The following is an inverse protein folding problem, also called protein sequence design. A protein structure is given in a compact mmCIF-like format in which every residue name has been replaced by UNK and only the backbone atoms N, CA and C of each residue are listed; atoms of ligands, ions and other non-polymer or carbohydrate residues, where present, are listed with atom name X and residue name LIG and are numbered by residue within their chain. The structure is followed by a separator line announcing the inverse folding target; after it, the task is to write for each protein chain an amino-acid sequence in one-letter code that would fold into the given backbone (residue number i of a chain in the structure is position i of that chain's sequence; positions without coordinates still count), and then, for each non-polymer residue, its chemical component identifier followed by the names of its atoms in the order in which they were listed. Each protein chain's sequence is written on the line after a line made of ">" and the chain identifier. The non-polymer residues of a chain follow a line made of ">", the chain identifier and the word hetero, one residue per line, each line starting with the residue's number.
data_IF_362812662453
#
_entry.id   IF_362812662453
#
_cell.length_a   1.000
_cell.length_b   1.000
_cell.length_c   1.000
_cell.angle_alpha   90.00
_cell.angle_beta   90.00
_cell.angle_gamma   90.00
#
_symmetry.space_group_name_H-M   'P 1'
#
loop_
_entity.id
_entity.type
_entity.pdbx_description
1 polymer ?
#
# COMPACT_ATOMS: atom_id res chain seq x y z
N UNK A 1 19.67 13.45 20.31
CA UNK A 1 19.15 12.23 20.50
C UNK A 1 18.63 11.86 18.90
N UNK A 2 19.21 10.82 18.79
CA UNK A 2 18.37 10.47 17.18
C UNK A 2 17.06 9.66 16.84
N UNK A 3 16.25 9.49 18.03
CA UNK A 3 14.82 9.10 17.80
C UNK A 3 13.60 10.03 18.42
N UNK A 4 14.18 11.07 18.40
CA UNK A 4 12.96 11.87 19.01
C UNK A 4 12.32 12.64 17.68
N UNK A 5 10.64 13.35 17.87
CA UNK A 5 10.01 13.44 17.09
C UNK A 5 10.84 15.51 16.87
N UNK A 6 10.48 16.05 15.89
CA UNK A 6 11.25 17.20 15.71
C UNK A 6 10.17 18.61 16.84
N UNK A 7 10.87 19.30 16.99
CA UNK A 7 10.04 20.03 18.58
C UNK A 7 8.54 20.81 17.59
N UNK A 8 8.60 21.17 16.42
CA UNK A 8 7.87 21.68 16.28
C UNK A 8 6.75 20.67 15.12
N UNK A 9 6.75 19.45 15.93
CA UNK A 9 5.87 18.40 15.18
C UNK A 9 4.54 18.62 15.99
N UNK A 10 3.30 18.89 15.02
CA UNK A 10 2.26 18.88 15.42
C UNK A 10 1.47 17.36 15.64
N UNK A 11 0.76 17.20 16.35
CA UNK A 11 0.29 16.36 17.38
C UNK A 11 -1.09 15.47 15.85
N UNK A 12 -0.55 14.39 15.82
CA UNK A 12 -1.84 13.84 14.66
C UNK A 12 -2.51 12.63 15.45
N UNK A 13 -3.57 12.83 15.20
CA UNK A 13 -4.76 12.00 15.98
C UNK A 13 -4.78 12.08 17.75
N UNK A 14 -4.05 12.98 18.25
CA UNK A 14 -4.05 13.57 19.31
C UNK A 14 -2.80 12.63 19.68
N UNK A 15 -1.82 12.10 19.28
CA UNK A 15 -0.60 11.72 19.90
C UNK A 15 0.38 12.22 19.21
N UNK A 16 1.83 11.90 19.86
CA UNK A 16 2.94 12.03 18.65
C UNK A 16 2.94 11.06 17.26
N UNK A 17 3.01 12.17 16.55
CA UNK A 17 3.11 11.09 15.13
C UNK A 17 4.33 9.60 14.96
N UNK A 18 4.86 9.65 15.59
CA UNK A 18 5.81 8.56 15.74
C UNK A 18 5.08 7.09 16.40
N UNK A 19 4.25 7.77 17.02
CA UNK A 19 3.22 6.21 17.99
C UNK A 19 1.90 6.09 17.24
N UNK A 20 2.19 6.47 15.94
CA UNK A 20 1.10 6.04 14.66
C UNK A 20 2.01 4.43 14.48
N UNK A 21 3.00 4.22 14.73
CA UNK A 21 3.60 2.66 14.55
C UNK A 21 3.66 2.47 16.37
N UNK A 22 3.10 0.92 16.28
CA UNK A 22 3.65 -0.11 17.64
C UNK A 22 4.75 0.37 18.29
N UNK A 23 4.76 0.42 19.76
CA UNK A 23 5.86 0.58 20.38
C UNK A 23 6.86 -0.61 19.91
N UNK A 24 6.54 -1.53 20.15
CA UNK A 24 6.90 -3.14 19.37
C UNK A 24 7.99 -3.02 18.24
N UNK A 25 7.12 -2.39 17.09
CA UNK A 25 7.99 -1.94 15.58
C UNK A 25 8.61 -1.08 15.78
N UNK A 26 8.31 -0.15 16.60
CA UNK A 26 9.48 1.17 16.58
C UNK A 26 10.75 0.96 17.10
N UNK A 27 10.70 0.13 18.15
CA UNK A 27 11.71 -0.36 19.10
C UNK A 27 12.42 -1.26 18.03
N UNK A 28 12.21 -2.37 17.38
CA UNK A 28 12.29 -2.88 15.62
C UNK A 28 13.29 -1.95 15.09
N UNK A 29 12.78 -1.26 14.68
CA UNK A 29 13.17 -0.03 13.96
C UNK A 29 14.58 0.84 14.27
N UNK A 30 14.08 1.37 15.26
CA UNK A 30 15.47 1.85 16.08
C UNK A 30 16.66 1.18 16.29
N UNK A 31 16.15 -0.32 16.38
CA UNK A 31 17.74 -1.34 16.60
C UNK A 31 18.05 -1.60 15.07
N UNK A 32 17.47 -1.23 14.23
CA UNK A 32 18.45 -1.76 12.96
C UNK A 32 19.23 -1.32 12.82
N UNK A 33 20.15 -1.99 11.75
CA UNK A 33 21.09 -1.40 11.04
C UNK A 33 20.62 0.06 9.79
N UNK A 34 19.65 -0.26 9.06
CA UNK A 34 19.18 0.96 8.50
C UNK A 34 18.96 2.02 8.75
N UNK A 35 18.02 1.85 10.06
CA UNK A 35 17.90 3.16 10.81
C UNK A 35 18.77 3.96 11.26
N UNK A 36 20.13 2.99 11.62
CA UNK A 36 21.48 3.70 12.08
C UNK A 36 22.40 4.58 11.50
N UNK A 37 22.00 3.70 10.48
CA UNK A 37 23.11 4.00 9.21
C UNK A 37 22.25 4.85 8.07
N UNK A 38 21.06 4.47 8.01
CA UNK A 38 20.78 5.38 5.79
C UNK A 38 19.79 6.77 7.12
N UNK A 39 18.84 6.09 8.19
CA UNK A 39 18.16 6.81 8.56
C UNK A 39 18.62 7.91 9.24
N UNK A 40 19.77 8.21 9.65
CA UNK A 40 20.47 8.86 10.57
C UNK A 40 20.79 10.35 9.69
N UNK A 41 20.06 11.36 10.43
CA UNK A 41 20.57 12.82 10.08
C UNK A 41 19.81 13.05 8.31
N UNK A 42 18.70 12.42 8.42
CA UNK A 42 18.23 12.96 7.00
C UNK A 42 16.94 13.94 7.46
N UNK A 43 17.31 14.24 6.26
CA UNK A 43 16.14 15.26 5.97
C UNK A 43 14.94 14.97 5.13
N UNK A 44 13.88 15.95 4.96
CA UNK A 44 13.08 15.67 3.85
C UNK A 44 13.12 15.32 2.72
N UNK A 45 13.82 16.33 2.23
CA UNK A 45 15.26 16.08 0.87
C UNK A 45 15.68 14.99 0.78
N UNK A 46 16.34 14.49 1.68
CA UNK A 46 17.27 13.02 1.96
C UNK A 46 16.57 12.22 1.90
N UNK A 47 15.51 12.02 2.31
CA UNK A 47 14.37 10.68 2.20
C UNK A 47 13.57 10.70 0.68
N UNK A 48 13.54 11.66 0.03
CA UNK A 48 13.39 11.11 -1.44
C UNK A 48 14.42 10.25 -1.95
N UNK A 49 15.78 10.57 -1.85
CA UNK A 49 17.35 10.21 -2.29
C UNK A 49 16.49 8.64 -1.40
N UNK A 50 16.78 8.29 -0.95
CA UNK A 50 16.69 7.21 -0.23
C UNK A 50 15.09 6.27 -0.51
N UNK A 51 13.96 7.11 -0.54
CA UNK A 51 12.93 6.74 -1.34
C UNK A 51 12.93 5.91 -2.70
N UNK A 52 13.79 6.94 -3.42
CA UNK A 52 14.47 6.62 -4.94
C UNK A 52 15.24 4.81 -4.78
N UNK A 53 15.58 4.98 -3.71
CA UNK A 53 16.55 3.77 -3.98
C UNK A 53 15.24 2.40 -3.17
N UNK A 54 14.54 2.29 -3.14
CA UNK A 54 13.11 1.42 -2.53
C UNK A 54 13.33 0.04 -3.84
N UNK A 55 13.17 -0.64 -3.32
CA UNK A 55 12.86 -2.15 -3.92
C UNK A 55 11.74 -2.52 -4.22
N UNK A 56 11.11 -2.23 -2.78
CA UNK A 56 9.72 -3.38 -2.32
C UNK A 56 9.24 -2.35 -1.26
N UNK A 57 8.35 -2.52 -1.34
CA UNK A 57 6.78 -1.77 0.07
C UNK A 57 7.14 -3.66 1.29
N UNK A 58 6.66 -3.63 2.33
CA UNK A 58 6.46 -4.37 3.67
C UNK A 58 6.85 -3.58 5.00
N UNK A 59 5.99 -4.72 5.30
CA UNK A 59 6.01 -4.30 7.12
C UNK A 59 7.25 -4.17 7.63
N UNK A 60 7.17 -5.69 8.42
CA UNK A 60 8.59 -6.50 9.23
C UNK A 60 8.22 -8.12 8.81
N UNK A 61 9.61 -8.30 9.22
CA UNK A 61 9.80 -9.89 8.53
C UNK A 61 10.56 -10.67 8.79
N UNK A 62 10.66 -12.19 9.13
CA UNK A 62 11.22 -12.94 9.92
C UNK A 62 10.76 -12.93 11.20
N UNK A 63 11.53 -14.07 12.16
CA UNK A 63 11.14 -14.52 13.29
C UNK A 63 11.66 -13.53 14.58
N UNK A 64 12.62 -12.71 13.81
CA UNK A 64 13.07 -11.50 14.75
C UNK A 64 12.22 -10.48 14.93
N UNK A 65 10.95 -10.24 13.87
CA UNK A 65 10.45 -8.95 13.69
C UNK A 65 11.73 -7.76 13.35
N UNK A 66 11.90 -7.77 11.86
CA UNK A 66 13.35 -7.15 10.98
C UNK A 66 12.54 -6.14 10.41
N UNK A 67 12.37 -4.88 10.39
CA UNK A 67 11.84 -3.84 9.36
C UNK A 67 12.34 -3.79 8.09
N UNK A 68 11.23 -3.40 7.07
CA UNK A 68 12.08 -2.96 5.73
C UNK A 68 12.16 -1.97 5.72
N UNK A 69 12.95 -1.27 4.76
CA UNK A 69 13.22 -0.06 4.40
C UNK A 69 12.46 1.10 4.47
N UNK A 70 10.98 0.49 3.69
CA UNK A 70 10.13 1.21 3.36
C UNK A 70 9.26 1.16 4.60
N UNK A 71 9.16 0.36 5.76
CA UNK A 71 8.54 0.69 7.09
C UNK A 71 10.04 1.95 8.22
N UNK A 72 10.84 1.22 7.71
CA UNK A 72 12.09 2.65 8.15
C UNK A 72 11.61 4.05 8.08
N UNK A 73 11.44 4.35 6.64
CA UNK A 73 11.32 5.26 5.86
C UNK A 73 9.70 5.96 6.35
N UNK A 74 9.12 4.90 6.40
CA UNK A 74 7.35 5.74 6.83
C UNK A 74 8.02 6.23 8.51
N UNK A 75 8.43 5.71 9.07
CA UNK A 75 8.83 5.96 11.02
C UNK A 75 9.73 7.41 11.00
N UNK A 76 10.35 7.75 9.26
CA UNK A 76 11.60 8.80 9.77
C UNK A 76 10.35 10.06 9.27
N UNK A 77 10.00 9.39 8.12
CA UNK A 77 8.99 10.89 7.51
C UNK A 77 7.86 11.20 8.91
N UNK A 78 6.83 10.25 9.58
CA UNK A 78 6.64 10.30 11.20
C UNK A 78 7.36 11.53 12.00
N UNK A 79 8.91 11.25 11.93
CA UNK A 79 9.38 11.37 12.79
C UNK A 79 9.74 13.49 12.19
N UNK A 80 10.18 13.59 11.19
CA UNK A 80 10.77 14.76 10.51
C UNK A 80 9.12 15.76 10.17
N UNK A 81 7.61 15.01 9.95
CA UNK A 81 7.04 15.59 9.54
C UNK A 81 6.62 16.42 8.65
N UNK A 82 7.22 16.17 7.34
CA UNK A 82 7.19 16.77 6.20
C UNK A 82 5.88 18.07 5.81
N UNK A 83 6.20 18.81 5.08
CA UNK A 83 4.79 19.74 4.69
C UNK A 83 3.80 18.67 3.90
N UNK A 84 2.57 19.12 3.78
CA UNK A 84 1.90 18.40 3.60
C UNK A 84 1.87 18.28 1.22
N UNK A 85 2.10 20.08 0.85
CA UNK A 85 2.72 20.38 -0.44
C UNK A 85 3.56 18.91 -1.23
N UNK A 86 4.73 18.39 0.26
CA UNK A 86 5.59 17.58 -0.01
C UNK A 86 5.41 16.11 -0.02
N UNK A 87 4.29 15.73 0.70
CA UNK A 87 3.86 14.56 0.06
C UNK A 87 2.67 14.33 -1.12
N UNK A 88 2.31 15.36 -1.26
CA UNK A 88 1.68 15.65 -2.57
C UNK A 88 2.23 15.48 -3.55
N UNK A 89 3.69 16.18 -3.62
CA UNK A 89 4.62 15.68 -4.65
C UNK A 89 4.92 14.34 -4.77
N UNK A 90 4.98 13.54 -3.67
CA UNK A 90 5.62 12.17 -3.47
C UNK A 90 4.86 10.82 -3.88
N UNK A 91 3.42 11.76 -4.17
CA UNK A 91 2.21 10.98 -4.25
C UNK A 91 2.12 11.01 -6.12
N UNK A 92 2.36 12.48 -6.55
CA UNK A 92 2.18 12.82 -7.69
C UNK A 92 3.33 12.42 -8.77
N UNK A 93 4.50 11.77 -7.67
CA UNK A 93 5.75 11.28 -8.79
C UNK A 93 5.75 9.82 -9.64
N UNK A 94 5.86 10.42 -10.99
CA UNK A 94 5.08 9.56 -11.73
C UNK A 94 6.42 8.14 -12.44
N UNK A 95 7.88 8.36 -11.81
CA UNK A 95 8.83 8.15 -11.78
C UNK A 95 9.33 6.98 -11.09
N UNK A 96 9.17 7.56 -10.48
CA UNK A 96 9.03 6.33 -8.89
C UNK A 96 8.16 5.72 -8.03
N UNK A 97 7.82 4.61 -8.66
CA UNK A 97 6.24 4.03 -8.20
C UNK A 97 6.72 4.02 -6.67
N UNK A 98 7.59 4.14 -5.49
CA UNK A 98 7.96 3.00 -4.17
C UNK A 98 7.74 4.80 -3.89
N UNK A 99 8.42 5.81 -4.55
CA UNK A 99 8.31 7.40 -3.35
C UNK A 99 6.72 7.39 -3.95
N UNK A 100 5.93 7.52 -4.67
CA UNK A 100 4.67 7.23 -4.65
C UNK A 100 3.91 6.42 -3.39
N UNK A 101 3.82 5.95 -3.18
CA UNK A 101 3.54 4.15 -2.29
C UNK A 101 3.87 4.89 -0.85
N UNK A 102 5.36 5.14 -1.32
CA UNK A 102 5.57 5.43 0.37
C UNK A 102 4.72 7.16 1.09
N UNK A 103 4.52 8.12 0.05
CA UNK A 103 4.10 9.36 -0.01
C UNK A 103 2.16 9.33 0.61
N UNK A 104 1.63 7.60 -0.38
CA UNK A 104 0.50 7.39 -0.10
C UNK A 104 0.27 6.98 1.28
N UNK A 105 1.21 6.38 1.82
CA UNK A 105 1.37 5.58 3.10
C UNK A 105 1.07 6.89 4.15
N UNK A 106 2.09 7.72 4.17
CA UNK A 106 2.39 8.54 4.98
C UNK A 106 1.16 9.03 5.01
N UNK A 107 0.38 9.85 3.91
CA UNK A 107 -0.91 10.29 3.54
C UNK A 107 -1.88 9.53 4.26
N UNK A 108 -2.17 8.58 4.16
CA UNK A 108 -3.03 7.44 4.84
C UNK A 108 -2.54 7.47 6.78
N UNK A 109 -1.60 7.64 7.01
CA UNK A 109 -1.75 8.01 8.31
C UNK A 109 -2.31 9.25 9.08
N UNK A 110 -1.46 10.12 7.85
CA UNK A 110 -1.22 11.93 8.54
C UNK A 110 -2.12 12.64 8.17
N UNK A 111 -3.15 12.48 6.75
CA UNK A 111 -3.89 13.04 6.31
C UNK A 111 -5.71 13.29 6.63
N UNK A 112 -6.31 13.86 6.44
CA UNK A 112 -7.51 13.86 6.63
C UNK A 112 -8.50 12.98 5.78
N UNK A 113 -9.32 12.44 6.35
CA UNK A 113 -10.64 11.24 5.49
C UNK A 113 -10.72 11.96 3.89
N UNK A 114 -10.93 13.41 4.14
CA UNK A 114 -11.05 13.93 2.56
C UNK A 114 -9.86 13.62 1.62
N UNK A 115 -8.53 14.76 2.30
CA UNK A 115 -6.96 14.22 1.82
C UNK A 115 -6.97 12.95 1.19
N UNK A 116 -7.44 11.66 2.18
CA UNK A 116 -7.04 10.33 1.69
C UNK A 116 -7.36 10.27 0.23
N UNK A 117 -9.21 10.09 0.34
CA UNK A 117 -9.80 9.76 -1.07
C UNK A 117 -9.35 11.04 -1.88
N UNK A 118 -9.22 12.62 -1.93
CA UNK A 118 -8.71 13.16 -2.98
C UNK A 118 -7.39 12.65 -3.50
N UNK A 119 -6.13 12.37 -2.90
CA UNK A 119 -4.76 12.31 -3.24
C UNK A 119 -4.88 10.48 -3.54
N UNK A 120 -5.31 9.23 -3.21
CA UNK A 120 -5.14 8.46 -3.35
C UNK A 120 -6.01 7.28 -4.48
N UNK A 121 -7.63 7.93 -4.26
CA UNK A 121 -8.22 7.34 -5.44
C UNK A 121 -7.34 7.55 -7.17
N UNK A 122 -6.81 8.74 -7.15
CA UNK A 122 -6.27 8.27 -8.40
C UNK A 122 -5.62 7.61 -9.25
N UNK A 123 -4.72 6.46 -7.82
CA UNK A 123 -3.92 6.02 -8.40
C UNK A 123 -4.49 4.71 -8.26
N UNK A 124 -5.33 4.88 -8.11
CA UNK A 124 -6.31 3.45 -8.90
C UNK A 124 -6.35 3.17 -10.12
N UNK A 125 -5.62 3.76 -11.18
CA UNK A 125 -5.28 4.32 -12.46
C UNK A 125 -3.92 3.47 -12.37
N UNK A 126 -3.32 3.31 -11.63
CA UNK A 126 -1.61 2.98 -11.81
C UNK A 126 -1.22 1.26 -11.21
N UNK A 127 -1.40 0.50 -12.68
CA UNK A 127 -1.54 -0.09 -12.41
C UNK A 127 -0.17 -1.27 -12.95
N UNK A 128 1.48 -0.33 -12.42
CA UNK A 128 3.01 -0.71 -12.09
C UNK A 128 2.68 -2.19 -10.65
N UNK A 129 3.68 -3.32 -11.64
CA UNK A 129 4.00 -4.28 -10.81
C UNK A 129 4.73 -3.83 -9.76
N UNK A 130 4.43 -4.22 -8.91
CA UNK A 130 5.16 -3.58 -7.00
C UNK A 130 5.41 -5.10 -6.55
N UNK A 131 6.83 -5.32 -5.76
CA UNK A 131 7.54 -6.08 -4.67
C UNK A 131 6.79 -5.64 -3.33
N UNK A 132 6.31 -6.99 -2.87
CA UNK A 132 5.77 -6.94 -1.53
C UNK A 132 6.47 -7.86 -0.61
N UNK A 133 6.96 -7.13 0.83
CA UNK A 133 7.86 -8.61 1.57
C UNK A 133 6.59 -9.08 2.55
N UNK A 134 6.39 -10.15 2.16
CA UNK A 134 4.95 -10.52 3.20
C UNK A 134 5.97 -11.30 4.81
N UNK A 135 5.72 -11.52 6.26
CA UNK A 135 5.91 -11.91 7.22
C UNK A 135 7.11 -12.97 7.21
N UNK A 136 7.05 -13.93 6.29
CA UNK A 136 7.75 -14.76 5.88
C UNK A 136 9.22 -13.99 5.52
N UNK A 137 9.39 -12.80 4.93
CA UNK A 137 10.42 -12.68 4.10
C UNK A 137 10.50 -13.16 2.57
N UNK A 138 9.63 -13.74 1.96
CA UNK A 138 9.19 -13.68 0.63
C UNK A 138 8.79 -12.45 0.01
N UNK A 139 8.72 -12.76 -1.43
CA UNK A 139 8.38 -11.75 -2.28
C UNK A 139 7.09 -11.64 -2.93
N UNK A 140 6.41 -11.33 -2.91
CA UNK A 140 5.23 -11.32 -3.52
C UNK A 140 4.96 -10.15 -4.88
N UNK A 141 4.03 -10.53 -6.00
CA UNK A 141 4.22 -9.43 -6.46
C UNK A 141 2.38 -9.23 -6.28
N UNK A 142 2.50 -7.87 -6.69
CA UNK A 142 1.21 -6.38 -6.25
C UNK A 142 1.39 -5.64 -7.14
N UNK A 143 0.38 -4.81 -7.47
CA UNK A 143 -0.11 -3.90 -8.01
C UNK A 143 -0.03 -2.49 -7.32
N UNK A 144 -0.09 -1.44 -8.30
CA UNK A 144 -0.15 -0.04 -7.26
C UNK A 144 -1.48 -0.14 -6.64
N UNK A 145 -2.49 -0.32 -7.74
CA UNK A 145 -4.03 0.11 -6.92
C UNK A 145 -4.23 -1.02 -6.35
N UNK A 146 -3.87 -2.29 -6.30
CA UNK A 146 -4.04 -3.10 -4.95
C UNK A 146 -3.71 -3.08 -3.67
N UNK A 147 -2.31 -1.92 -3.89
CA UNK A 147 -1.77 -1.61 -2.37
C UNK A 147 -2.79 -0.44 -1.75
N UNK A 148 -3.44 0.84 -2.67
CA UNK A 148 -3.99 1.30 -2.64
C UNK A 148 -5.37 1.26 -1.94
N UNK A 149 -5.86 -0.07 -2.77
CA UNK A 149 -7.16 -0.57 -2.05
C UNK A 149 -6.75 -1.14 -0.59
N UNK A 150 -6.12 -1.86 -0.59
CA UNK A 150 -5.37 -2.05 0.88
C UNK A 150 -5.70 -0.55 2.04
N UNK A 151 -4.71 0.06 1.64
CA UNK A 151 -4.65 1.35 2.50
C UNK A 151 -5.75 1.84 2.77
N UNK A 152 -6.97 2.05 1.76
CA UNK A 152 -8.39 2.72 1.89
C UNK A 152 -9.29 2.02 2.51
N UNK A 153 -9.25 0.58 2.74
CA UNK A 153 -10.20 -0.20 3.00
C UNK A 153 -9.43 -1.52 4.62
N UNK A 154 -8.30 -1.53 4.24
CA UNK A 154 -7.86 -2.40 5.38
C UNK A 154 -7.60 -1.71 7.13
N UNK A 155 -7.28 -2.49 7.78
CA UNK A 155 -7.54 -2.11 8.89
C UNK A 155 -5.66 -1.98 9.29
N UNK A 156 -5.26 -2.70 8.76
CA UNK A 156 -3.60 -3.10 8.65
C UNK A 156 -2.98 -2.92 7.66
N UNK A 157 -1.50 -2.00 7.12
CA UNK A 157 -0.79 -2.36 6.06
C UNK A 157 0.30 -2.19 6.42
N UNK A 158 1.11 -3.12 5.58
CA UNK A 158 2.93 -3.07 5.70
C UNK A 158 3.05 -3.00 8.06
N UNK A 159 2.18 -3.88 8.91
CA UNK A 159 2.04 -4.31 9.79
C UNK A 159 1.51 -2.82 10.78
N UNK A 160 1.24 -1.84 10.30
CA UNK A 160 0.83 -0.87 11.47
C UNK A 160 -0.37 -0.79 11.22
N UNK A 161 -1.29 -0.38 12.45
CA UNK A 161 -2.48 -0.37 11.96
C UNK A 161 -2.70 1.53 11.50
N UNK A 162 -3.81 1.06 10.99
CA UNK A 162 -4.46 2.40 10.34
C UNK A 162 -5.36 3.04 10.75
N UNK A 163 -5.31 4.33 11.08
CA UNK A 163 -6.30 5.35 11.58
C UNK A 163 -7.32 4.87 11.08
N UNK A 164 -8.90 5.76 11.91
CA UNK A 164 -9.93 5.10 11.28
C UNK A 164 -10.44 6.08 9.92
N UNK A 165 -10.32 5.63 8.95
CA UNK A 165 -11.52 6.50 7.97
C UNK A 165 -12.92 6.51 8.01
N UNK A 166 -13.11 7.65 8.05
CA UNK A 166 -14.89 7.38 7.92
C UNK A 166 -14.89 7.48 6.42
N UNK A 167 -16.38 6.74 5.81
CA UNK A 167 -16.86 6.38 4.89
C UNK A 167 -16.73 6.97 3.67
N UNK A 168 -16.42 6.48 2.68
CA UNK A 168 -16.78 7.51 1.18
C UNK A 168 -17.97 8.05 0.87
N UNK A 169 -18.82 7.40 1.43
CA UNK A 169 -20.40 7.82 1.33
C UNK A 169 -21.05 9.14 2.35
N UNK A 170 -20.20 8.53 3.04
CA UNK A 170 -20.76 9.95 4.61
C UNK A 170 -20.15 11.31 4.09
N UNK A 171 -18.97 11.00 3.62
CA UNK A 171 -18.19 12.67 2.89
C UNK A 171 -18.65 13.05 1.79
N UNK A 172 -19.07 12.19 0.77
CA UNK A 172 -20.23 12.63 -0.36
C UNK A 172 -21.67 13.36 0.33
N UNK A 173 -22.35 12.51 1.21
CA UNK A 173 -23.57 13.03 2.01
C UNK A 173 -23.40 14.35 2.55
N UNK A 174 -22.16 14.69 3.00
CA UNK A 174 -21.74 15.60 3.53
C UNK A 174 -21.59 16.78 2.38
N UNK A 175 -21.19 16.93 1.06
CA UNK A 175 -20.90 17.54 -0.05
C UNK A 175 -19.32 17.85 0.15
N UNK A 176 -18.35 16.88 1.29
CA UNK A 176 -17.23 17.35 1.63
C UNK A 176 -16.44 16.24 -0.10
N UNK A 177 -16.93 15.80 -0.58
CA UNK A 177 -16.13 15.02 -1.47
C UNK A 177 -17.45 14.69 -2.89
N UNK A 178 -16.56 14.93 -3.91
CA UNK A 178 -17.48 14.65 -5.28
C UNK A 178 -18.06 13.13 -4.96
N UNK A 179 -18.72 12.82 -6.02
CA UNK A 179 -19.35 11.52 -6.45
C UNK A 179 -18.09 11.08 -6.96
N UNK A 180 -17.71 9.87 -6.94
CA UNK A 180 -16.51 8.95 -7.97
C UNK A 180 -17.30 8.83 -9.06
N UNK A 181 -16.39 9.19 -9.92
CA UNK A 181 -16.82 8.36 -11.60
C UNK A 181 -15.90 7.31 -11.65
N UNK A 182 -16.26 6.43 -12.22
CA UNK A 182 -15.48 5.26 -12.39
C UNK A 182 -14.97 5.34 -13.73
N UNK A 183 -13.59 4.76 -14.03
CA UNK A 183 -12.97 5.21 -15.04
C UNK A 183 -13.44 4.43 -16.29
N UNK A 184 -14.55 3.19 -16.09
CA UNK A 184 -15.32 2.48 -16.78
C UNK A 184 -16.55 3.83 -17.71
N UNK A 185 -16.98 4.21 -16.59
CA UNK A 185 -18.14 5.17 -16.86
C UNK A 185 -17.35 6.03 -17.97
N UNK A 186 -16.25 6.95 -17.96
CA UNK A 186 -15.12 7.54 -18.58
C UNK A 186 -15.17 7.00 -19.56
N UNK A 187 -14.57 5.85 -19.83
CA UNK A 187 -14.68 5.23 -21.22
C UNK A 187 -15.49 5.13 -21.89
N UNK A 188 -17.01 5.06 -21.30
CA UNK A 188 -18.75 4.78 -21.69
C UNK A 188 -18.67 5.80 -22.55
N UNK A 189 -18.62 6.74 -21.59
CA UNK A 189 -18.94 8.52 -22.22
C UNK A 189 -18.27 8.78 -23.21
N UNK A 190 -17.05 8.74 -23.68
CA UNK A 190 -16.09 8.96 -24.65
C UNK A 190 -16.81 8.35 -25.50
N UNK A 191 -17.02 7.30 -25.88
CA UNK A 191 -17.29 5.83 -26.87
C UNK A 191 -18.85 6.12 -27.11
N UNK A 192 -20.06 6.93 -26.74
CA UNK A 192 -21.38 7.09 -26.66
C UNK A 192 -20.95 8.64 -27.27
N UNK A 193 -20.26 9.61 -26.89
CA UNK A 193 -19.64 10.72 -27.57
C UNK A 193 -18.87 10.84 -28.96
N UNK A 194 -18.27 9.92 -29.28
CA UNK A 194 -18.21 9.52 -30.26
C UNK A 194 -18.86 8.64 -31.40
N UNK A 195 -19.73 8.06 -31.35
CA UNK A 195 -20.52 7.33 -31.91
C UNK A 195 -21.77 8.44 -32.72
N UNK A 196 -22.02 9.34 -31.76
CA UNK A 196 -23.06 10.37 -31.82
C UNK A 196 -22.24 11.43 -32.92
N UNK A 197 -21.06 11.99 -32.69
CA UNK A 197 -20.67 12.82 -33.65
C UNK A 197 -20.29 11.84 -35.04
N UNK A 198 -20.29 10.62 -35.33
CA UNK A 198 -20.16 10.00 -36.49
C UNK A 198 -21.54 9.67 -37.22
N UNK A 199 -22.35 9.63 -36.00
CA UNK A 199 -24.17 9.81 -36.68
C UNK A 199 -24.70 11.78 -37.14
N UNK A 200 -24.46 11.95 -37.06
CA UNK A 200 -24.24 13.61 -37.01
C UNK A 200 -23.24 13.96 -38.00
N UNK A 201 -22.07 13.27 -38.58
CA UNK A 201 -21.17 13.58 -39.84
C UNK A 201 -22.36 12.48 -41.16
N UNK A 202 -22.86 11.67 -40.74
CA UNK A 202 -23.74 10.49 -41.78
C UNK A 202 -24.85 11.41 -41.79
N UNK A 203 -25.46 12.15 -41.23
CA UNK A 203 -26.50 12.73 -41.43
C UNK A 203 -26.11 14.20 -42.28
N UNK A 204 -25.17 14.67 -42.52
CA UNK A 204 -24.70 16.03 -42.90
C UNK A 204 -24.46 15.48 -44.43
N UNK A 205 -23.78 14.11 -44.74
CA UNK A 205 -23.57 13.96 -46.57
C UNK A 205 -24.29 13.44 -47.05
N UNK A 206 -25.74 13.07 -46.28
CA UNK A 206 -27.17 12.54 -46.77
C UNK A 206 -28.00 13.73 -47.12
N UNK A 207 -27.60 14.91 -47.64
CA UNK A 207 -28.28 15.82 -47.82
C UNK A 207 -28.56 15.60 -49.64
N UNK A 208 -30.01 15.72 -50.25
CA UNK A 208 -29.73 15.26 -51.68
C UNK A 208 -28.92 16.62 -52.16
N UNK A 209 -27.92 16.43 -53.00
CA UNK A 209 -27.49 17.12 -54.00
C UNK A 209 -28.79 17.64 -55.08
N UNK A 210 -29.03 18.67 -55.67
CA UNK A 210 -30.15 19.06 -56.71
C UNK A 210 -29.93 18.39 -57.57
N UNK A 211 -30.71 17.40 -58.24
CA UNK A 211 -30.57 17.24 -60.12
C UNK A 211 -30.75 18.34 -61.00
N UNK A 212 -29.69 18.20 -61.73
CA UNK A 212 -29.57 18.76 -62.92
C UNK A 212 -30.85 18.65 -64.39
N UNK A 213 -31.40 19.05 -64.48
CA UNK A 213 -32.10 19.08 -65.69
C UNK A 213 -32.46 18.09 -67.24
N UNK A 214 -33.07 17.54 -67.57
CA UNK A 214 -33.20 16.78 -68.53
C UNK A 214 -32.87 17.32 -69.86
N UNK A 215 -32.08 17.33 -70.70
CA UNK A 215 -32.01 17.76 -72.12
C UNK A 215 -32.21 16.24 -72.79
N UNK A 216 -33.49 15.87 -73.64
CA UNK A 216 -33.40 14.98 -74.98
C UNK A 216 -32.64 15.11 -75.86
N UNK A 217 -31.32 14.06 -76.53
CA UNK A 217 -31.65 13.45 -77.59
C UNK A 217 -31.46 12.51 -78.23
N UNK A 218 -31.83 11.77 -79.17
CA UNK A 218 -31.88 10.61 -79.72
C UNK A 218 -30.65 10.05 -79.99
N UNK A 219 -30.57 8.64 -80.69
CA UNK A 219 -30.08 7.89 -81.54
C UNK A 219 -29.28 6.90 -81.36
N UNK A 220 -29.25 5.98 -81.49
CA UNK A 220 -28.54 4.48 -82.28
C UNK A 220 -27.21 4.70 -82.36
N UNK A 221 -26.65 3.67 -81.73
CA UNK A 221 -25.51 2.41 -82.51
C UNK A 221 -25.58 1.31 -81.29
N UNK A 222 -25.63 -0.12 -81.12
CA UNK A 222 -25.06 -0.86 -81.13
C UNK A 222 -23.68 -1.34 -81.42
N UNK A 223 -22.62 -1.21 -80.66
CA UNK A 223 -22.32 -3.30 -80.28
C UNK A 223 -21.66 -3.88 -79.49
N UNK A 224 -21.99 -5.03 -79.67
CA UNK A 224 -21.80 -5.80 -78.28
C UNK A 224 -20.36 -5.78 -77.81
N UNK A 225 -20.24 -5.60 -76.21
CA UNK A 225 -19.19 -5.89 -75.32
C UNK A 225 -19.60 -6.92 -74.40
N UNK A 226 -18.64 -7.84 -74.71
CA UNK A 226 -18.03 -9.07 -73.51
C UNK A 226 -18.30 -8.63 -71.96
N UNK A 227 -18.61 -10.18 -71.60
CA UNK A 227 -18.85 -10.38 -70.11
C UNK A 227 -17.63 -9.90 -69.30
N UNK A 228 -17.06 -9.56 -68.49
CA UNK A 228 -15.94 -9.16 -67.37
C UNK A 228 -16.20 -10.13 -66.57
N UNK A 229 -14.93 -10.84 -66.54
CA UNK A 229 -14.37 -11.95 -65.10
C UNK A 229 -14.61 -11.79 -64.23
N UNK A 230 -15.88 -12.56 -63.55
CA UNK A 230 -15.94 -12.02 -62.29
C UNK A 230 -15.14 -12.90 -61.60
N UNK A 231 -14.58 -11.88 -60.44
CA UNK A 231 -13.54 -12.27 -59.21
C UNK A 231 -14.17 -13.09 -58.53
N UNK A 232 -13.50 -14.27 -58.79
CA UNK A 232 -14.05 -15.72 -57.62
C UNK A 232 -13.27 -15.32 -56.44
N UNK A 233 -13.69 -15.15 -55.14
CA UNK A 233 -13.37 -14.93 -54.17
C UNK A 233 -12.57 -16.06 -53.55
N UNK A 234 -11.73 -16.36 -53.56
CA UNK A 234 -10.74 -17.66 -53.14
C UNK A 234 -11.20 -17.85 -51.74
N UNK A 235 -11.69 -19.11 -51.42
CA UNK A 235 -11.93 -19.04 -50.10
C UNK A 235 -11.09 -20.09 -49.34
N UNK A 236 -9.90 -19.45 -48.73
CA UNK A 236 -8.95 -20.22 -48.09
C UNK A 236 -9.52 -21.16 -47.26
N UNK A 237 -8.72 -22.43 -47.19
CA UNK A 237 -8.64 -23.59 -46.77
C UNK A 237 -8.57 -23.14 -45.20
N UNK A 238 -9.83 -23.68 -44.28
CA UNK A 238 -9.45 -23.99 -43.06
C UNK A 238 -8.58 -24.96 -42.36
N UNK A 239 -7.23 -25.01 -42.41
CA UNK A 239 -6.42 -25.95 -41.85
C UNK A 239 -6.84 -26.18 -40.53
N UNK A 240 -8.20 -27.51 -40.15
CA UNK A 240 -7.80 -28.37 -38.94
C UNK A 240 -6.59 -29.09 -38.84
N UNK A 241 -5.75 -28.00 -37.91
CA UNK A 241 -4.75 -28.89 -37.30
C UNK A 241 -5.06 -29.86 -35.95
N UNK A 242 -4.92 -31.26 -36.36
CA UNK A 242 -5.30 -32.39 -35.56
C UNK A 242 -3.86 -32.43 -35.16
N UNK A 243 -4.13 -32.04 -33.40
CA UNK A 243 -2.76 -32.55 -32.65
C UNK A 243 -3.14 -33.71 -32.73
N UNK A 244 -1.41 -34.51 -32.75
CA UNK A 244 -1.88 -36.21 -32.45
C UNK A 244 -1.61 -35.93 -30.84
N UNK A 245 -2.66 -36.61 -29.97
CA UNK A 245 -2.72 -37.14 -29.13
C UNK A 245 -1.94 -38.30 -28.97
N UNK A 246 -0.51 -38.12 -28.52
CA UNK A 246 0.49 -38.71 -28.10
C UNK A 246 -0.07 -39.27 -26.44
N UNK A 247 -0.82 -40.17 -26.69
CA UNK A 247 -1.16 -41.43 -25.07
C UNK A 247 0.77 -42.08 -24.90
N UNK A 248 1.06 -41.21 -24.16
CA UNK A 248 2.54 -41.83 -23.28
C UNK A 248 1.48 -42.93 -22.28
N UNK A 249 2.43 -43.73 -22.38
CA UNK A 249 1.94 -45.11 -21.16
C UNK A 249 2.88 -44.59 -19.87
N UNK A 250 2.40 -43.88 -18.88
CA UNK A 250 2.83 -43.87 -17.27
C UNK A 250 3.19 -45.17 -16.98
N UNK A 251 4.37 -45.54 -16.58
CA UNK A 251 4.46 -46.65 -15.87
C UNK A 251 4.12 -46.43 -14.82
N UNK A 252 3.61 -47.95 -14.25
CA UNK A 252 2.74 -48.47 -13.54
C UNK A 252 3.86 -48.61 -12.45
N UNK A 253 3.68 -47.57 -11.10
CA UNK A 253 4.79 -47.70 -10.08
C UNK A 253 4.10 -48.71 -9.38
N UNK A 254 4.74 -49.83 -9.16
CA UNK A 254 4.53 -50.78 -8.19
C UNK A 254 4.85 -50.34 -6.61
N UNK A 255 3.86 -50.05 -6.30
CA UNK A 255 3.62 -49.68 -4.93
C UNK A 255 4.22 -51.03 -3.79
N UNK A 256 5.91 -50.64 -3.54
CA UNK A 256 6.61 -51.76 -2.64
C UNK A 256 5.69 -50.85 -1.11
N UNK A 257 5.04 -51.56 -0.24
CA UNK A 257 4.50 -51.27 0.71
C UNK A 257 6.00 -51.27 1.50
N UNK A 258 7.20 -50.41 2.15
CA UNK A 258 7.50 -50.38 3.01
C UNK A 258 7.01 -50.43 4.35
N UNK A 259 7.55 -51.63 4.64
CA UNK A 259 6.98 -51.81 6.25
C UNK A 259 7.86 -50.65 6.78
N UNK A 260 7.64 -49.62 7.96
CA UNK A 260 8.18 -48.91 8.81
C UNK A 260 8.55 -49.66 9.96
N UNK A 261 9.81 -49.70 11.05
CA UNK A 261 10.16 -50.31 11.64
C UNK A 261 9.27 -49.77 12.98
N UNK A 262 8.89 -50.63 13.69
CA UNK A 262 8.14 -49.98 14.86
C UNK A 262 9.10 -49.65 15.89
N UNK A 263 8.93 -48.33 16.48
CA UNK A 263 9.51 -47.29 17.19
C UNK A 263 9.51 -48.44 18.51
N UNK A 264 10.62 -48.66 19.08
CA UNK A 264 10.30 -49.43 20.53
C UNK A 264 9.81 -48.20 21.38
N UNK A 265 8.87 -48.09 21.97
CA UNK A 265 9.14 -47.64 23.39
C UNK A 265 9.41 -47.72 24.52
N UNK A 266 10.83 -46.90 25.04
CA UNK A 266 11.32 -47.27 26.12
C UNK A 266 10.92 -46.64 26.65
N UNK A 267 10.44 -47.85 28.04
CA UNK A 267 9.34 -47.17 29.32
C UNK A 267 10.79 -46.84 30.15
N UNK A 268 10.48 -45.44 30.22
CA UNK A 268 11.85 -44.49 30.96
C UNK A 268 11.06 -44.95 32.61
N UNK A 269 11.91 -45.57 33.53
CA UNK A 269 11.71 -45.82 34.43
C UNK A 269 11.93 -44.48 35.41
N UNK A 270 10.93 -43.59 35.84
CA UNK A 270 10.90 -42.60 36.82
C UNK A 270 11.21 -43.24 37.84
N UNK A 271 12.76 -42.97 38.22
CA UNK A 271 13.13 -42.99 40.18
C UNK A 271 13.30 -41.43 40.32
N UNK A 272 12.18 -41.24 40.94
CA UNK A 272 11.65 -40.54 41.84
C UNK A 272 13.05 -40.33 43.35
N UNK A 273 13.96 -39.54 42.89
CA UNK A 273 15.10 -39.42 43.71
C UNK A 273 14.19 -38.09 45.17
N UNK A 274 13.65 -38.25 45.82
CA UNK A 274 13.30 -37.42 46.71
C UNK A 274 14.37 -36.98 48.02
N UNK A 275 14.82 -35.40 46.76
CA UNK A 275 15.76 -35.21 47.79
C UNK A 275 15.44 -34.22 49.31
N UNK A 276 15.30 -34.91 50.29
CA UNK A 276 14.52 -34.24 51.60
C UNK A 276 15.70 -32.77 51.68
N UNK A 277 15.26 -31.82 52.37
CA UNK A 277 15.74 -30.60 52.32
C UNK A 277 15.60 -30.99 54.25
N UNK A 278 17.08 -29.77 54.31
CA UNK A 278 17.12 -30.35 56.16
C UNK A 278 16.50 -28.81 56.29
N UNK A 279 15.55 -29.26 57.76
CA UNK A 279 14.64 -27.51 57.54
C UNK A 279 15.83 -27.23 59.23
N UNK A 280 15.14 -25.75 59.34
CA UNK A 280 15.76 -25.44 60.59
C UNK A 280 16.60 -24.27 60.64
N UNK A 281 16.63 -22.69 60.81
CA UNK A 281 16.60 -22.33 61.98
C UNK A 281 15.82 -20.70 62.01
N UNK A 282 15.33 -21.12 62.94
CA UNK A 282 14.37 -19.61 63.47
C UNK A 282 15.02 -18.71 64.05
N UNK A 283 15.14 -17.66 63.93
CA UNK A 283 15.78 -16.65 64.51
C UNK A 283 15.00 -14.98 63.93
N UNK A 284 14.48 -15.05 64.94
CA UNK A 284 14.42 -13.79 65.97
C UNK A 284 13.72 -12.23 65.03
N UNK A 285 12.88 -11.69 65.30
CA UNK A 285 12.13 -10.34 65.12
C UNK A 285 13.51 -9.02 65.43
N UNK A 286 13.48 -8.50 64.66
CA UNK A 286 14.32 -6.73 65.23
C UNK A 286 13.26 -5.96 64.88
N UNK A 287 11.97 -5.31 65.19
CA UNK A 287 11.06 -4.44 65.08
C UNK A 287 11.66 -3.31 65.42
N UNK A 288 12.64 -2.61 64.29
CA UNK A 288 12.94 -0.93 64.69
C UNK A 288 12.00 0.16 64.34
N UNK A 289 11.62 0.60 65.10
CA UNK A 289 10.85 1.69 65.05
C UNK A 289 11.81 2.84 64.89
N UNK A 290 11.30 3.28 63.59
CA UNK A 290 12.17 5.10 63.42
C UNK A 290 11.00 6.20 63.46
N UNK A 291 11.25 7.03 64.35
CA UNK A 291 10.27 8.05 64.75
C UNK A 291 10.35 9.15 63.69
N UNK A 292 9.81 9.93 62.98
CA UNK A 292 9.56 11.18 62.37
C UNK A 292 9.70 12.01 63.33
N UNK A 293 10.92 13.11 63.03
CA UNK A 293 10.31 14.09 63.60
C UNK A 293 9.72 15.47 62.80
N UNK A 294 8.61 15.76 62.88
CA UNK A 294 7.64 17.35 63.01
C UNK A 294 8.62 18.23 63.39
N UNK A 295 9.26 18.97 62.28
CA UNK A 295 9.14 20.68 63.19
C UNK A 295 9.53 21.48 61.93
N UNK A 296 8.54 22.70 61.56
CA UNK A 296 8.28 23.12 62.73
C UNK A 296 8.75 25.04 61.42
N UNK A 297 8.01 25.46 61.20
CA UNK A 297 7.55 26.67 60.42
C UNK A 297 8.62 27.94 61.08
N UNK A 298 9.69 28.69 60.12
CA UNK A 298 9.36 30.40 60.35
C UNK A 298 9.49 31.06 59.14
N UNK A 299 8.58 32.17 59.10
CA UNK A 299 8.83 32.86 58.32
C UNK A 299 9.86 34.17 58.86
N UNK A 300 10.40 34.86 57.76
CA UNK A 300 10.72 35.98 57.94
C UNK A 300 10.90 36.95 56.80
N UNK A 301 10.07 37.92 57.09
CA UNK A 301 9.64 39.08 56.46
C UNK A 301 10.70 40.15 56.09
N UNK A 302 10.95 40.90 55.16
CA UNK A 302 11.67 42.58 55.03
C UNK A 302 12.76 42.25 53.90
N UNK A 303 12.32 43.54 52.99
CA UNK A 303 12.24 44.31 53.02
C UNK A 303 12.75 45.15 51.59
N UNK A 304 11.60 46.09 51.10
CA UNK A 304 11.95 47.00 49.93
C UNK A 304 13.23 47.61 50.27
N UNK A 305 13.49 48.00 48.79
CA UNK A 305 14.15 49.26 48.30
C UNK A 305 14.84 49.80 47.60
N UNK A 306 14.24 49.95 45.91
CA UNK A 306 13.95 51.44 45.59
C UNK A 306 15.64 52.10 45.23
N UNK A 307 15.70 52.68 44.16
CA UNK A 307 17.08 53.85 43.80
C UNK A 307 17.05 53.35 42.40
N UNK A 308 16.34 54.03 41.32
CA UNK A 308 17.49 55.15 41.10
C UNK A 308 18.40 55.12 40.64
N UNK A 309 19.07 55.05 39.58
CA UNK A 309 19.33 55.90 38.68
C UNK A 309 19.47 55.43 37.01
#
# INVERSE_FOLDING_TARGET
>A
MANRTVKDANSIHGTNPQYLVEKIIRTRIYESKYWKEECFGLTAELVVDKAMELKFVGGVYGGNIKPTPFLCLTLKMLQIQPEKDIIVEFIKNEDFKYVRLLGAMYMRLTGTAVDCYKYLEPLYNDYRKIKSQNRNGEFELMHVDEFIDELLHAERVCDIILPRLQKRQVLEEAEMLDTRISALEEDLDEVESSEEEDEEEEKFERLPSPEPHRRSHRDNDRPRRSPSPRYRRSRSPRRRSRSPKRRSPSPRRDRHRSKSPRRHRSRSRDRRHRSKSPGHHRSHRHRSHSKTPERSSKKSHKKSRRGND
#
